data_IF_506068716222
#
_entry.id   IF_506068716222
#
_cell.length_a   1.000
_cell.length_b   1.000
_cell.length_c   1.000
_cell.angle_alpha   90.00
_cell.angle_beta   90.00
_cell.angle_gamma   90.00
#
_symmetry.space_group_name_H-M   'P 1'
#
loop_
_entity.id
_entity.type
_entity.pdbx_description
1 polymer ?
#
# COMPACT_ATOMS: atom_id res chain seq x y z
N UNK A 1 5.17 19.15 -8.67
CA UNK A 1 5.24 17.82 -9.10
C UNK A 1 7.12 17.58 -9.52
N UNK A 2 7.19 18.41 -10.66
CA UNK A 2 8.29 18.66 -11.18
C UNK A 2 9.83 18.61 -10.62
N UNK A 3 9.59 19.33 -9.20
CA UNK A 3 10.35 19.06 -8.22
C UNK A 3 11.07 17.84 -7.29
N UNK A 4 10.25 17.13 -7.60
CA UNK A 4 9.93 15.55 -6.77
C UNK A 4 10.38 14.95 -7.74
N UNK A 5 9.67 14.84 -8.91
CA UNK A 5 10.25 14.37 -10.09
C UNK A 5 11.77 14.38 -10.09
N UNK A 6 12.35 15.21 -10.21
CA UNK A 6 13.70 15.39 -10.39
C UNK A 6 14.51 14.87 -9.23
N UNK A 7 14.24 14.39 -8.28
CA UNK A 7 14.63 13.86 -7.02
C UNK A 7 14.85 12.43 -7.20
N UNK A 8 13.84 12.21 -8.21
CA UNK A 8 13.67 10.45 -8.62
C UNK A 8 15.34 10.11 -9.32
N UNK A 9 15.92 9.37 -8.78
CA UNK A 9 17.15 8.78 -9.37
C UNK A 9 16.78 8.69 -11.14
N UNK A 10 17.88 8.41 -12.21
CA UNK A 10 17.70 8.31 -13.38
C UNK A 10 17.35 6.78 -13.70
N UNK A 11 17.25 6.13 -12.98
CA UNK A 11 16.74 5.00 -12.96
C UNK A 11 15.15 4.48 -12.90
N UNK A 12 14.53 5.20 -12.81
CA UNK A 12 12.88 5.75 -12.23
C UNK A 12 12.52 6.08 -13.41
N UNK A 13 11.34 5.28 -14.12
CA UNK A 13 10.71 6.29 -15.16
C UNK A 13 9.58 6.44 -14.59
N UNK A 14 9.27 8.19 -15.15
CA UNK A 14 8.14 9.02 -14.03
C UNK A 14 6.67 9.03 -15.29
N UNK A 15 7.36 8.49 -16.39
CA UNK A 15 5.98 8.87 -17.74
C UNK A 15 4.99 8.58 -17.13
N UNK A 16 4.23 7.02 -16.29
CA UNK A 16 3.38 6.61 -16.05
C UNK A 16 2.56 7.16 -14.83
N UNK A 17 2.95 8.39 -14.53
CA UNK A 17 2.39 9.08 -12.90
C UNK A 17 0.83 9.19 -13.15
N UNK A 18 -0.13 9.31 -12.38
CA UNK A 18 -1.35 9.24 -12.93
C UNK A 18 -1.88 10.70 -12.61
N UNK A 19 -2.00 11.49 -13.50
CA UNK A 19 -2.15 12.88 -13.16
C UNK A 19 -3.53 13.49 -12.42
N UNK A 20 -3.48 14.36 -11.41
CA UNK A 20 -4.58 14.29 -10.39
C UNK A 20 -5.95 14.87 -10.98
N UNK A 21 -6.74 14.86 -10.30
CA UNK A 21 -8.38 14.52 -11.22
C UNK A 21 -8.60 16.00 -11.15
N UNK A 22 -8.23 16.91 -10.64
CA UNK A 22 -8.79 18.10 -10.37
C UNK A 22 -7.28 19.17 -10.03
N UNK A 23 -7.90 20.49 -10.35
CA UNK A 23 -6.43 21.12 -10.31
C UNK A 23 -6.33 21.92 -8.75
N UNK A 24 -7.18 21.30 -7.46
CA UNK A 24 -7.12 21.63 -6.39
C UNK A 24 -6.57 20.87 -5.58
N UNK A 25 -6.27 19.46 -6.40
CA UNK A 25 -6.05 18.08 -6.09
C UNK A 25 -4.08 18.35 -5.18
N UNK A 26 -3.88 17.91 -4.37
CA UNK A 26 -2.56 18.28 -3.82
C UNK A 26 -1.85 16.52 -3.79
N UNK A 27 -0.57 16.91 -3.51
CA UNK A 27 0.22 15.57 -3.54
C UNK A 27 0.31 15.25 -1.88
N UNK A 28 0.33 13.76 -1.94
CA UNK A 28 0.25 13.29 -0.01
C UNK A 28 2.06 14.12 0.57
N UNK A 29 1.71 13.98 2.05
CA UNK A 29 2.66 15.06 2.37
C UNK A 29 2.97 13.59 4.05
N UNK A 30 3.81 13.30 3.90
CA UNK A 30 4.33 12.72 5.39
C UNK A 30 5.28 13.71 6.36
N UNK A 31 4.83 13.62 7.45
CA UNK A 31 5.84 14.50 8.71
C UNK A 31 6.12 13.33 9.30
N UNK A 32 7.81 13.50 9.72
CA UNK A 32 8.29 12.03 10.47
C UNK A 32 9.25 12.98 11.67
N UNK A 33 8.12 13.20 12.74
CA UNK A 33 8.96 13.49 13.84
C UNK A 33 10.01 12.83 14.35
N UNK A 34 11.13 13.10 15.11
CA UNK A 34 11.37 12.54 15.99
C UNK A 34 11.29 13.22 17.25
N UNK A 35 11.32 12.09 17.92
CA UNK A 35 10.55 12.43 19.74
C UNK A 35 12.13 12.20 20.18
N UNK A 36 12.11 12.86 21.62
CA UNK A 36 13.65 13.10 22.18
C UNK A 36 14.19 11.97 22.67
N UNK A 37 13.17 10.76 23.15
CA UNK A 37 13.50 9.68 23.60
C UNK A 37 14.21 8.53 21.71
N UNK A 38 14.34 9.23 20.99
CA UNK A 38 14.75 8.53 19.57
C UNK A 38 13.60 7.64 18.79
N UNK A 39 12.20 7.76 19.48
CA UNK A 39 11.34 7.43 18.63
C UNK A 39 10.97 7.83 17.46
N UNK A 40 10.43 7.33 16.21
CA UNK A 40 9.76 7.83 15.34
C UNK A 40 8.22 7.85 15.01
N UNK A 41 7.47 8.98 14.61
CA UNK A 41 6.32 9.09 14.60
C UNK A 41 6.33 9.24 13.21
N UNK A 42 5.12 9.02 12.01
CA UNK A 42 4.60 8.98 11.02
C UNK A 42 3.20 10.19 11.14
N UNK A 43 3.21 11.01 10.25
CA UNK A 43 1.96 12.28 10.48
C UNK A 43 1.96 12.08 9.04
N UNK A 44 0.77 11.32 8.68
CA UNK A 44 0.83 10.77 6.93
C UNK A 44 -0.48 11.26 6.21
N UNK A 45 -0.72 12.45 5.49
CA UNK A 45 -1.71 12.56 4.70
C UNK A 45 -1.48 12.40 3.82
N UNK A 46 -2.06 11.52 2.95
CA UNK A 46 -2.70 10.42 1.61
C UNK A 46 -2.89 11.97 0.79
N UNK A 47 -3.99 12.41 0.73
CA UNK A 47 -4.49 13.60 -0.12
C UNK A 47 -4.89 13.48 -1.01
N UNK A 48 -4.81 13.49 -2.40
CA UNK A 48 -5.12 13.10 -3.75
C UNK A 48 -5.07 11.31 -3.81
N UNK A 49 -4.45 10.70 -3.37
CA UNK A 49 -4.39 9.37 -3.18
C UNK A 49 -5.33 8.27 -2.90
N UNK A 50 -6.18 9.46 -1.49
CA UNK A 50 -7.59 8.46 -0.96
C UNK A 50 -8.51 8.77 -2.01
N UNK A 51 -8.87 8.98 -3.23
CA UNK A 51 -9.53 9.52 -4.10
C UNK A 51 -9.64 8.66 -5.38
N UNK A 52 -8.32 7.83 -5.63
CA UNK A 52 -8.06 6.98 -6.67
C UNK A 52 -8.82 5.99 -6.37
N UNK A 53 -9.59 5.65 -7.69
CA UNK A 53 -10.14 4.07 -7.29
C UNK A 53 -9.51 3.32 -8.22
N UNK A 54 -9.88 1.99 -7.78
CA UNK A 54 -9.02 0.81 -8.85
C UNK A 54 -9.07 0.95 -10.17
N UNK A 55 -10.13 1.25 -10.76
CA UNK A 55 -10.56 2.03 -12.17
C UNK A 55 -9.94 3.02 -12.52
N UNK A 56 -9.30 4.32 -11.85
CA UNK A 56 -8.48 4.96 -12.25
C UNK A 56 -7.12 4.43 -12.77
N UNK A 57 -6.61 3.52 -11.24
CA UNK A 57 -5.77 2.66 -11.84
C UNK A 57 -5.49 1.75 -12.80
N UNK A 58 -6.49 1.12 -12.74
CA UNK A 58 -6.19 -0.16 -13.92
C UNK A 58 -6.53 0.76 -15.48
N UNK A 59 -7.14 1.59 -15.40
CA UNK A 59 -6.86 2.19 -17.22
C UNK A 59 -5.82 2.73 -17.71
N UNK A 60 -4.27 3.04 -16.95
CA UNK A 60 -3.04 3.05 -17.30
C UNK A 60 -2.43 1.28 -17.53
N UNK A 61 -3.21 0.62 -16.75
CA UNK A 61 -2.17 -1.00 -17.07
C UNK A 61 -2.25 -1.07 -18.61
N UNK A 62 -2.72 -0.99 -19.64
CA UNK A 62 -2.58 -1.18 -20.94
C UNK A 62 -1.21 0.06 -21.47
N UNK A 63 -1.20 1.08 -21.02
CA UNK A 63 0.23 2.29 -21.46
C UNK A 63 1.55 1.77 -20.82
N UNK A 64 1.79 0.40 -19.75
CA UNK A 64 2.90 0.29 -19.61
C UNK A 64 3.30 -1.20 -20.23
N UNK A 65 4.20 -0.79 -20.78
CA UNK A 65 5.05 -1.96 -21.26
C UNK A 65 5.06 -3.30 -20.03
N UNK A 66 4.11 -4.06 -20.56
CA UNK A 66 4.24 -5.57 -19.18
C UNK A 66 4.87 -6.31 -19.55
N UNK A 67 5.04 -6.76 -20.72
CA UNK A 67 6.19 -7.62 -21.44
C UNK A 67 7.40 -7.45 -20.57
N UNK A 68 7.83 -5.91 -19.82
CA UNK A 68 9.10 -6.38 -18.83
C UNK A 68 8.99 -5.70 -17.79
N UNK A 69 7.84 -6.07 -17.13
CA UNK A 69 7.24 -5.62 -15.48
C UNK A 69 7.34 -7.54 -15.23
N UNK A 70 8.37 -7.62 -14.54
CA UNK A 70 8.86 -9.13 -13.70
C UNK A 70 8.15 -8.94 -12.27
N UNK A 71 7.59 -7.83 -11.79
CA UNK A 71 6.64 -7.40 -10.20
C UNK A 71 6.31 -6.33 -10.03
N UNK A 72 5.08 -6.27 -9.37
CA UNK A 72 4.60 -5.04 -8.96
C UNK A 72 4.66 -4.50 -7.74
N UNK A 73 5.20 -3.93 -6.87
CA UNK A 73 5.00 -3.72 -5.48
C UNK A 73 3.49 -2.74 -5.52
N UNK A 74 2.86 -3.00 -4.24
CA UNK A 74 1.94 -2.58 -3.83
C UNK A 74 2.00 -2.27 -2.05
N UNK A 75 1.77 -0.43 -1.67
CA UNK A 75 2.59 -0.39 -0.70
C UNK A 75 1.45 0.33 0.37
N UNK A 76 1.62 0.28 1.38
CA UNK A 76 0.49 0.36 2.36
C UNK A 76 -1.35 0.84 2.38
N UNK A 77 -1.92 -0.19 1.59
CA UNK A 77 -3.07 -0.33 1.12
C UNK A 77 -4.06 -0.34 2.49
N UNK A 78 -3.58 -0.20 4.05
CA UNK A 78 -4.26 0.30 5.07
C UNK A 78 -4.55 1.72 5.26
N UNK A 79 -3.72 2.53 4.57
CA UNK A 79 -3.59 4.24 3.88
C UNK A 79 -4.61 4.36 3.05
N UNK A 80 -5.04 3.88 2.11
CA UNK A 80 -5.58 4.11 0.99
C UNK A 80 -7.10 3.00 1.13
N UNK A 81 -8.21 3.67 1.70
CA UNK A 81 -9.41 3.27 2.00
C UNK A 81 -10.11 2.40 0.23
N UNK A 82 -9.88 2.84 -0.93
CA UNK A 82 -10.42 2.38 -1.93
C UNK A 82 -9.43 1.19 -2.88
N UNK A 83 -8.85 0.74 -1.88
CA UNK A 83 -7.46 0.09 -2.09
C UNK A 83 -7.71 -0.98 -1.20
N UNK A 84 -8.47 -1.31 -0.54
CA UNK A 84 -8.27 -2.52 0.71
C UNK A 84 -9.66 -3.31 0.17
N UNK A 85 -9.23 -4.59 0.91
CA UNK A 85 -10.35 -6.01 0.39
C UNK A 85 -10.34 -6.68 -0.82
N UNK A 86 -11.92 -6.50 -1.08
CA UNK A 86 -11.71 -6.87 -2.81
C UNK A 86 -11.61 -6.14 -3.68
N UNK A 87 -11.68 -4.63 -3.30
CA UNK A 87 -11.30 -4.06 -3.99
C UNK A 87 -9.51 -3.97 -4.67
N UNK A 88 -8.31 -4.33 -3.31
CA UNK A 88 -7.10 -4.46 -3.59
C UNK A 88 -6.70 -6.10 -4.19
N UNK A 89 -7.94 -7.12 -4.16
CA UNK A 89 -7.95 -8.23 -4.62
C UNK A 89 -8.80 -7.95 -6.62
N UNK A 90 -9.59 -7.02 -6.80
CA UNK A 90 -9.36 -6.41 -8.03
C UNK A 90 -8.56 -6.20 -8.96
N UNK A 91 -7.57 -5.26 -8.21
CA UNK A 91 -6.78 -4.56 -8.44
C UNK A 91 -5.52 -5.77 -8.76
N UNK A 92 -5.14 -6.58 -8.03
CA UNK A 92 -4.41 -7.30 -7.87
C UNK A 92 -4.75 -8.34 -8.94
N UNK A 93 -5.75 -8.82 -9.15
CA UNK A 93 -6.12 -9.60 -10.33
C UNK A 93 -6.15 -9.13 -11.97
N UNK A 94 -5.93 -8.11 -11.83
CA UNK A 94 -6.20 -7.24 -13.47
C UNK A 94 -4.54 -7.39 -13.67
N UNK A 95 -3.32 -7.95 -12.73
CA UNK A 95 -2.49 -7.97 -13.33
C UNK A 95 -1.96 -8.53 -14.53
N UNK A 96 -1.02 -8.79 -15.54
CA UNK A 96 -0.93 -10.07 -16.32
C UNK A 96 -0.40 -11.39 -15.32
N UNK A 97 -0.72 -12.53 -15.99
CA UNK A 97 -0.30 -13.67 -15.63
C UNK A 97 1.01 -13.61 -15.71
N UNK A 98 1.46 -14.09 -14.42
CA UNK A 98 3.29 -14.55 -13.91
C UNK A 98 4.03 -12.76 -13.40
N UNK A 99 2.86 -12.27 -12.97
CA UNK A 99 3.13 -10.96 -12.83
C UNK A 99 3.81 -11.30 -11.01
N UNK A 100 4.91 -11.50 -10.16
CA UNK A 100 5.33 -11.27 -8.76
C UNK A 100 4.62 -10.09 -8.22
N UNK A 101 3.74 -10.66 -7.22
CA UNK A 101 2.91 -9.49 -6.57
C UNK A 101 3.71 -9.32 -4.87
N UNK A 102 4.41 -8.37 -4.92
CA UNK A 102 4.58 -8.09 -3.21
C UNK A 102 3.97 -7.31 -3.10
N UNK A 103 3.41 -6.99 -1.81
CA UNK A 103 2.97 -6.31 -0.87
C UNK A 103 3.44 -5.50 0.45
N UNK A 104 3.70 -4.81 1.08
CA UNK A 104 4.01 -3.54 1.92
C UNK A 104 3.11 -3.39 2.74
N UNK A 105 3.39 -4.03 3.72
CA UNK A 105 2.27 -3.15 5.04
C UNK A 105 3.00 -2.55 6.45
N UNK A 106 4.30 -1.91 6.07
CA UNK A 106 4.94 -1.36 6.97
C UNK A 106 4.03 -0.70 7.69
N UNK A 107 4.13 0.06 9.27
CA UNK A 107 3.57 0.80 10.09
C UNK A 107 1.63 0.49 10.86
N UNK A 108 1.43 -0.23 10.16
CA UNK A 108 -0.14 -0.93 10.79
C UNK A 108 0.14 -0.92 12.12
N UNK A 109 -0.62 0.03 12.96
CA UNK A 109 -0.56 0.09 14.30
C UNK A 109 -0.82 -1.18 15.19
N UNK A 110 -0.47 -2.13 16.40
CA UNK A 110 -0.75 -3.22 16.59
C UNK A 110 -2.49 -3.46 17.02
N UNK A 111 -2.80 -4.70 16.83
CA UNK A 111 -4.17 -5.15 17.45
C UNK A 111 -4.00 -4.43 18.55
N UNK A 112 -5.68 -3.91 19.33
CA UNK A 112 -6.06 -3.61 20.04
C UNK A 112 -5.76 -4.28 21.39
N UNK A 113 -5.15 -4.55 22.36
CA UNK A 113 -4.76 -5.39 23.72
C UNK A 113 -6.34 -6.29 23.68
N UNK A 114 -5.59 -7.47 24.18
CA UNK A 114 -6.99 -8.39 24.57
C UNK A 114 -7.88 -7.93 25.92
N UNK A 115 -8.92 -8.17 26.20
CA UNK A 115 -9.61 -8.40 27.38
C UNK A 115 -8.18 -9.11 28.67
N UNK A 116 -8.73 -7.86 29.62
CA UNK A 116 -7.72 -8.23 30.89
C UNK A 116 -7.71 -9.97 31.16
N UNK A 117 -6.83 -10.20 31.05
CA UNK A 117 -6.41 -11.84 32.05
C UNK A 117 -5.88 -13.12 30.46
N UNK A 118 -6.05 -12.39 29.00
CA UNK A 118 -4.90 -13.21 27.98
C UNK A 118 -3.56 -12.58 27.65
N UNK A 119 -3.07 -13.63 27.89
CA UNK A 119 -1.16 -13.20 27.55
C UNK A 119 -1.28 -13.49 25.87
N UNK A 120 -0.31 -11.75 25.63
CA UNK A 120 -0.40 -11.82 24.35
C UNK A 120 0.89 -11.56 24.14
N UNK A 121 2.23 -12.53 24.74
CA UNK A 121 3.46 -12.24 24.55
C UNK A 121 3.61 -13.36 23.05
N UNK A 122 3.54 -12.57 22.52
CA UNK A 122 3.79 -13.33 20.72
C UNK A 122 2.91 -14.08 19.78
N UNK A 123 1.43 -13.68 19.96
CA UNK A 123 0.65 -14.54 19.00
C UNK A 123 0.60 -13.80 17.88
N UNK A 124 1.62 -14.22 16.72
CA UNK A 124 1.39 -14.41 15.50
C UNK A 124 -0.30 -14.38 14.92
N UNK A 125 -0.58 -13.41 14.46
CA UNK A 125 -1.91 -13.57 13.64
C UNK A 125 -2.14 -14.98 12.78
N UNK A 126 -3.45 -15.65 13.17
CA UNK A 126 -4.28 -17.09 12.65
C UNK A 126 -3.91 -16.83 11.62
N UNK A 127 -4.14 -17.73 10.24
CA UNK A 127 -4.40 -17.61 8.82
C UNK A 127 -6.22 -17.19 8.84
N UNK A 128 -7.14 -17.68 9.45
CA UNK A 128 -8.25 -17.25 9.42
C UNK A 128 -8.83 -15.72 9.93
N UNK A 129 -7.52 -15.08 10.98
CA UNK A 129 -7.81 -13.85 11.14
C UNK A 129 -7.26 -12.91 9.94
N UNK A 130 -6.00 -13.21 9.02
CA UNK A 130 -5.27 -13.07 8.26
C UNK A 130 -7.11 -12.72 6.90
N UNK A 131 -7.28 -14.06 6.54
CA UNK A 131 -8.72 -14.46 5.43
C UNK A 131 -9.64 -13.20 6.08
N UNK A 132 -9.67 -13.26 7.24
CA UNK A 132 -10.59 -12.00 7.62
C UNK A 132 -10.70 -10.93 7.75
N UNK A 133 -9.66 -10.45 7.52
CA UNK A 133 -9.09 -8.91 7.29
C UNK A 133 -9.28 -8.27 6.41
N UNK A 134 -10.36 -6.84 7.18
CA UNK A 134 -10.74 -5.89 5.61
C UNK A 134 -9.96 -5.14 4.70
N UNK A 135 -8.57 -5.05 5.23
CA UNK A 135 -7.45 -4.53 4.37
C UNK A 135 -6.99 -5.39 3.09
N UNK A 136 -6.39 -7.11 3.81
CA UNK A 136 -5.75 -8.20 2.58
C UNK A 136 -6.73 -9.09 2.71
N UNK A 137 -7.78 -9.59 3.18
CA UNK A 137 -8.30 -10.78 3.48
C UNK A 137 -8.81 -10.90 2.33
N UNK A 138 -9.16 -10.42 1.51
CA UNK A 138 -9.98 -10.56 -0.08
C UNK A 138 -8.59 -10.95 -1.17
N UNK A 139 -7.51 -9.56 -0.45
CA UNK A 139 -6.57 -10.15 -1.69
C UNK A 139 -5.43 -11.33 -1.49
N UNK A 140 -5.29 -11.42 -0.36
CA UNK A 140 -4.56 -12.16 -0.47
C UNK A 140 -3.95 -13.42 -1.38
N UNK A 141 -4.86 -14.07 -1.45
CA UNK A 141 -4.69 -15.48 -2.84
C UNK A 141 -3.87 -14.76 -3.99
N UNK A 142 -3.88 -13.17 -4.40
CA UNK A 142 -3.28 -12.91 -4.88
C UNK A 142 -1.41 -12.35 -4.57
N UNK A 143 -0.78 -12.48 -3.77
CA UNK A 143 -0.04 -11.83 -3.12
C UNK A 143 1.14 -13.05 -2.85
N UNK A 144 2.45 -12.73 -3.64
CA UNK A 144 3.41 -14.10 -3.51
C UNK A 144 4.24 -13.75 -2.52
N UNK A 145 5.03 -12.04 -2.01
CA UNK A 145 5.52 -11.82 -1.15
C UNK A 145 4.73 -10.64 -0.32
N UNK A 146 3.91 -10.95 1.47
CA UNK A 146 4.08 -10.28 2.17
C UNK A 146 5.19 -9.62 2.98
N UNK A 147 5.39 -8.36 2.92
CA UNK A 147 6.10 -7.65 3.76
C UNK A 147 5.80 -7.04 4.71
N UNK A 148 5.76 -7.47 6.18
CA UNK A 148 5.35 -6.94 7.34
C UNK A 148 6.78 -6.83 8.49
N UNK A 149 6.71 -5.81 8.98
CA UNK A 149 7.38 -5.34 10.01
C UNK A 149 6.88 -6.49 11.48
N UNK A 150 8.13 -6.76 12.07
CA UNK A 150 7.88 -7.65 13.51
C UNK A 150 7.20 -7.27 14.39
N UNK A 151 6.53 -6.30 14.70
CA UNK A 151 5.39 -5.69 15.23
C UNK A 151 3.74 -6.41 14.97
#
# INVERSE_FOLDING_TARGET
LVSLLQKTGPNVDTQYIIEPKSSQCRTALAVLPIYTDGRRGCLFDAASNVDYSIKDITKHFPSIPTQNVGAMIFGYPHLLPQMQGPNLADLLSSLPQKTIVALDLNGVPPPPPPPAGEDNNNKMRTVEELQNDSVLGAALPHIDILHLNEE
#
